data_IF_613168962209
#
_entry.id   IF_613168962209
#
_cell.length_a   1.000
_cell.length_b   1.000
_cell.length_c   1.000
_cell.angle_alpha   90.00
_cell.angle_beta   90.00
_cell.angle_gamma   90.00
#
_symmetry.space_group_name_H-M   'P 1'
#
loop_
_entity.id
_entity.type
_entity.pdbx_description
1 polymer ?
#
# COMPACT_ATOMS: atom_id res chain seq x y z
N UNK A 1 -17.07 53.24 -7.94
CA UNK A 1 -16.58 54.36 -7.12
C UNK A 1 -17.01 53.86 -5.65
N UNK A 2 -15.65 54.02 -4.56
CA UNK A 2 -15.51 53.49 -3.32
C UNK A 2 -16.10 54.54 -1.97
N UNK A 3 -16.55 53.54 -0.90
CA UNK A 3 -16.51 54.05 0.32
C UNK A 3 -17.07 53.40 1.37
N UNK A 4 -16.23 53.29 2.28
CA UNK A 4 -16.91 52.62 3.89
C UNK A 4 -15.23 51.80 4.28
N UNK A 5 -14.33 52.07 5.56
CA UNK A 5 -14.53 52.29 6.66
C UNK A 5 -15.04 51.26 7.66
N UNK A 6 -14.54 50.90 8.59
CA UNK A 6 -13.79 51.43 9.49
C UNK A 6 -12.88 50.33 10.59
N UNK A 7 -11.93 50.43 10.91
CA UNK A 7 -11.42 49.78 12.10
C UNK A 7 -11.00 50.88 13.32
N UNK A 8 -11.17 49.99 14.55
CA UNK A 8 -11.35 50.78 15.86
C UNK A 8 -10.08 50.63 16.07
N UNK A 9 -9.73 52.27 16.93
CA UNK A 9 -8.62 52.32 17.55
C UNK A 9 -9.01 51.66 19.15
N UNK A 10 -7.64 51.24 19.95
CA UNK A 10 -7.24 51.02 21.17
C UNK A 10 -5.89 50.68 22.07
N UNK A 11 -5.10 51.21 22.08
CA UNK A 11 -5.03 52.57 23.44
C UNK A 11 -3.60 52.61 23.59
N UNK A 12 -3.29 54.03 24.01
CA UNK A 12 -2.14 54.16 24.54
C UNK A 12 -1.74 54.11 25.88
N UNK A 13 -0.27 53.64 26.68
CA UNK A 13 0.07 54.37 27.70
C UNK A 13 0.28 53.10 28.64
N UNK A 14 1.54 52.87 28.95
CA UNK A 14 2.20 53.43 30.57
C UNK A 14 3.74 53.02 29.86
N UNK A 15 4.62 53.67 30.14
CA UNK A 15 6.12 53.32 30.54
C UNK A 15 6.12 53.17 31.95
N UNK A 16 7.00 52.49 32.78
CA UNK A 16 7.53 53.07 33.96
C UNK A 16 9.08 51.93 34.47
N UNK A 17 10.13 52.66 34.60
CA UNK A 17 11.01 52.01 35.13
C UNK A 17 11.57 50.83 34.95
N UNK A 18 12.96 50.75 34.85
CA UNK A 18 13.98 50.79 35.00
C UNK A 18 14.46 49.47 36.21
N UNK A 19 15.24 48.49 36.12
CA UNK A 19 15.84 47.82 37.08
C UNK A 19 16.78 47.33 36.79
N UNK A 20 17.97 47.69 37.28
CA UNK A 20 19.19 47.36 36.50
C UNK A 20 19.40 45.61 37.10
N UNK A 21 19.76 44.53 36.43
CA UNK A 21 20.28 43.48 36.61
C UNK A 21 20.88 42.60 35.55
N UNK A 22 21.96 42.73 35.23
CA UNK A 22 22.48 41.57 34.08
C UNK A 22 23.15 40.62 35.10
N UNK A 23 21.74 39.82 34.77
CA UNK A 23 22.26 38.42 34.47
C UNK A 23 21.71 37.53 33.70
N UNK A 24 23.18 37.60 33.00
CA UNK A 24 23.44 36.73 31.40
C UNK A 24 23.20 35.74 31.70
N UNK A 25 21.78 35.69 31.82
CA UNK A 25 21.21 33.83 31.10
C UNK A 25 22.06 33.25 30.31
N UNK A 26 23.10 33.02 30.21
CA UNK A 26 23.19 31.84 28.85
C UNK A 26 22.31 31.30 28.59
N UNK A 27 21.36 31.08 28.10
CA UNK A 27 20.43 29.93 27.55
C UNK A 27 21.70 29.13 26.89
N UNK A 28 22.25 28.18 27.16
CA UNK A 28 22.56 27.10 26.52
C UNK A 28 21.30 26.56 25.55
N UNK A 29 21.14 26.62 24.46
CA UNK A 29 20.37 25.80 23.47
C UNK A 29 21.27 24.77 22.82
N UNK A 30 21.03 23.57 24.30
CA UNK A 30 21.10 22.46 23.98
C UNK A 30 20.29 21.47 22.41
N UNK A 31 20.83 22.31 21.35
CA UNK A 31 20.52 21.32 20.58
C UNK A 31 20.60 19.64 20.86
N UNK A 32 19.63 18.81 21.14
CA UNK A 32 19.75 17.70 21.31
C UNK A 32 19.57 17.49 19.92
N UNK A 33 20.62 16.15 19.39
CA UNK A 33 21.15 15.50 18.47
C UNK A 33 19.78 14.43 18.51
N UNK A 34 18.70 14.92 17.87
CA UNK A 34 17.22 13.96 17.57
C UNK A 34 18.25 12.81 16.60
N UNK A 35 18.26 11.65 17.57
CA UNK A 35 18.15 10.81 16.83
C UNK A 35 17.08 10.74 15.55
N UNK A 36 17.45 10.09 13.75
CA UNK A 36 16.42 10.01 13.37
C UNK A 36 15.43 9.46 14.09
N UNK A 37 13.58 9.17 13.87
CA UNK A 37 13.03 8.51 14.63
C UNK A 37 12.56 7.54 13.03
N UNK A 38 12.27 6.28 13.83
CA UNK A 38 12.28 5.11 13.22
C UNK A 38 11.04 5.41 11.93
N UNK A 39 11.32 4.72 10.70
CA UNK A 39 10.21 5.33 9.72
C UNK A 39 8.64 4.61 10.63
N UNK A 40 7.48 4.75 10.29
CA UNK A 40 6.29 4.14 10.50
C UNK A 40 6.09 3.18 9.34
N UNK A 41 5.42 1.74 9.81
CA UNK A 41 4.58 0.96 8.85
C UNK A 41 4.28 1.89 7.66
N UNK A 42 3.51 3.06 7.48
CA UNK A 42 3.00 3.77 6.36
C UNK A 42 4.39 4.87 5.78
N UNK A 43 5.16 5.08 6.70
CA UNK A 43 6.10 5.46 5.37
C UNK A 43 7.29 4.44 5.13
N UNK A 44 6.88 3.33 5.34
CA UNK A 44 8.10 2.31 4.68
C UNK A 44 7.11 1.56 3.55
N UNK A 45 5.82 1.91 3.47
CA UNK A 45 4.73 0.93 2.55
C UNK A 45 4.96 2.34 1.40
N UNK A 46 5.18 3.43 1.32
CA UNK A 46 5.24 4.41 0.80
C UNK A 46 6.58 4.87 0.06
N UNK A 47 7.83 4.67 0.68
CA UNK A 47 9.29 4.19 0.01
C UNK A 47 8.98 2.84 -0.24
N UNK A 48 8.66 1.70 -0.11
CA UNK A 48 8.68 0.55 -0.64
C UNK A 48 7.95 1.10 -2.38
N UNK A 49 6.92 1.07 -2.04
CA UNK A 49 6.04 1.49 -3.52
C UNK A 49 6.43 2.41 -4.34
N UNK A 50 7.78 3.32 -3.45
CA UNK A 50 8.52 4.33 -4.22
C UNK A 50 9.31 3.68 -5.57
N UNK A 51 10.56 2.74 -4.42
CA UNK A 51 11.53 2.30 -5.08
C UNK A 51 10.79 1.12 -5.95
N UNK A 52 9.84 0.19 -5.70
CA UNK A 52 8.99 -0.64 -6.70
C UNK A 52 9.20 0.40 -8.00
N UNK A 53 8.52 1.26 -8.29
CA UNK A 53 8.37 1.96 -9.59
C UNK A 53 10.32 2.71 -10.53
N UNK A 54 11.46 2.45 -9.60
CA UNK A 54 12.46 2.56 -9.84
C UNK A 54 13.58 1.25 -10.27
N UNK A 55 14.77 1.51 -10.23
CA UNK A 55 15.96 0.24 -10.29
C UNK A 55 16.45 -0.21 -9.08
N UNK A 56 16.06 0.44 -7.96
CA UNK A 56 16.05 0.14 -6.41
C UNK A 56 15.01 -0.93 -6.35
N UNK A 57 14.83 -2.59 -6.96
CA UNK A 57 14.22 -3.44 -6.42
C UNK A 57 14.25 -3.87 -4.85
N UNK A 58 15.95 -4.42 -4.61
CA UNK A 58 16.06 -4.88 -3.15
C UNK A 58 15.37 -3.76 -2.34
N UNK A 59 15.85 -2.45 -2.20
CA UNK A 59 14.99 -1.47 -1.66
C UNK A 59 13.47 -1.61 -1.07
N UNK A 60 13.05 -1.75 -2.64
CA UNK A 60 11.63 -1.69 -2.46
C UNK A 60 11.42 -3.14 -1.65
N UNK A 61 11.42 -4.34 -1.84
CA UNK A 61 11.19 -5.54 -1.19
C UNK A 61 11.87 -4.73 0.69
N UNK A 62 13.19 -4.45 0.55
CA UNK A 62 12.96 -4.34 2.13
C UNK A 62 12.74 -3.81 2.84
N UNK A 63 11.73 -2.45 2.04
CA UNK A 63 10.57 -1.35 3.18
C UNK A 63 9.30 -2.40 3.02
N UNK A 64 9.08 -2.97 1.93
CA UNK A 64 7.79 -3.13 2.09
C UNK A 64 7.44 -4.47 3.00
N UNK A 65 8.73 -5.38 3.54
CA UNK A 65 9.20 -6.31 4.28
C UNK A 65 8.77 -5.69 5.50
N UNK A 66 9.64 -4.62 6.05
CA UNK A 66 9.28 -3.70 7.37
C UNK A 66 8.41 -3.16 7.42
N UNK A 67 7.45 -2.59 6.24
CA UNK A 67 6.22 -2.00 6.49
C UNK A 67 5.29 -3.39 6.77
N UNK A 68 4.98 -4.44 6.46
CA UNK A 68 4.12 -5.75 6.74
C UNK A 68 4.45 -6.12 7.99
N UNK A 69 5.94 -6.36 8.72
CA UNK A 69 6.27 -6.42 9.93
C UNK A 69 5.48 -5.01 10.87
N UNK A 70 5.72 -3.77 10.42
CA UNK A 70 5.35 -2.71 11.30
C UNK A 70 3.54 -3.17 11.73
N UNK A 71 2.90 -3.35 10.60
CA UNK A 71 1.66 -3.53 10.77
C UNK A 71 1.29 -4.61 11.27
N UNK A 72 2.06 -5.52 11.15
CA UNK A 72 1.62 -7.13 12.07
C UNK A 72 1.98 -6.98 13.50
N UNK A 73 2.80 -6.24 13.61
CA UNK A 73 3.17 -5.65 15.17
C UNK A 73 1.82 -5.13 16.38
N UNK A 74 1.58 -3.65 14.84
CA UNK A 74 0.71 -3.12 15.13
C UNK A 74 -1.08 -4.01 15.44
N UNK A 75 -1.15 -4.87 14.99
CA UNK A 75 -2.46 -5.80 14.29
C UNK A 75 -3.22 -4.75 13.26
N UNK A 76 -2.92 -4.00 12.63
CA UNK A 76 -3.25 -3.19 11.78
C UNK A 76 -3.73 -4.35 9.95
N UNK A 77 -4.81 -4.94 10.27
CA UNK A 77 -4.98 -6.20 9.28
C UNK A 77 -4.92 -5.31 7.75
N UNK A 78 -5.15 -4.25 7.67
CA UNK A 78 -5.48 -3.50 6.61
C UNK A 78 -4.10 -3.49 5.92
N UNK A 79 -3.02 -2.80 6.80
CA UNK A 79 -2.09 -2.54 6.80
C UNK A 79 -1.24 -3.89 6.41
N UNK A 80 -1.17 -4.70 6.56
CA UNK A 80 -0.81 -5.64 6.45
C UNK A 80 -1.42 -6.54 5.04
N UNK A 81 -2.23 -6.19 4.92
CA UNK A 81 -3.33 -6.38 3.54
C UNK A 81 -2.40 -6.05 2.44
N UNK A 82 -2.74 -4.36 2.48
CA UNK A 82 -1.62 -3.32 1.50
C UNK A 82 0.15 -4.23 1.64
N UNK A 83 0.17 -4.07 2.21
CA UNK A 83 1.88 -4.40 2.29
C UNK A 83 1.98 -5.63 1.05
N UNK A 84 0.98 -6.82 2.43
CA UNK A 84 1.28 -8.29 1.12
C UNK A 84 1.09 -8.39 -0.22
N UNK A 85 -0.26 -7.15 -0.46
CA UNK A 85 -0.41 -7.15 -1.91
C UNK A 85 0.84 -6.10 -2.72
N UNK A 86 1.41 -5.32 -2.03
CA UNK A 86 2.32 -4.69 -2.72
C UNK A 86 3.60 -6.03 -3.02
N UNK A 87 4.33 -6.52 -2.27
CA UNK A 87 5.14 -7.90 -2.27
C UNK A 87 4.38 -8.63 -3.50
N UNK A 88 3.33 -8.86 -3.60
CA UNK A 88 2.69 -9.59 -4.56
C UNK A 88 3.15 -9.14 -6.05
N UNK A 89 3.01 -7.45 -6.07
CA UNK A 89 2.94 -6.80 -7.30
C UNK A 89 4.56 -7.13 -7.64
N UNK A 90 5.21 -7.08 -6.27
CA UNK A 90 6.55 -6.40 -6.65
C UNK A 90 7.01 -8.11 -7.49
N UNK A 91 6.90 -8.93 -6.71
CA UNK A 91 7.43 -9.98 -7.32
C UNK A 91 7.00 -10.57 -8.59
N UNK A 92 5.93 -10.43 -9.30
CA UNK A 92 5.66 -10.79 -10.59
C UNK A 92 5.55 -9.92 -11.67
N UNK A 93 6.68 -8.45 -10.71
CA UNK A 93 6.84 -7.59 -12.32
C UNK A 93 8.48 -8.02 -12.77
N UNK A 94 8.04 -7.70 -13.87
CA UNK A 94 9.46 -8.03 -14.54
C UNK A 94 10.67 -7.72 -13.92
N UNK A 95 10.90 -6.73 -13.63
CA UNK A 95 12.00 -6.02 -13.17
C UNK A 95 12.44 -6.95 -11.74
N UNK A 96 11.48 -7.22 -11.19
CA UNK A 96 11.81 -8.32 -10.28
C UNK A 96 12.73 -10.11 -11.14
N UNK A 97 12.05 -9.72 -11.46
CA UNK A 97 12.42 -11.61 -12.43
C UNK A 97 13.30 -11.39 -13.06
N UNK A 98 13.90 -10.28 -13.57
CA UNK A 98 14.88 -9.92 -13.96
C UNK A 98 16.05 -10.03 -13.44
N UNK A 99 16.07 -10.08 -12.18
CA UNK A 99 17.31 -10.32 -11.00
C UNK A 99 17.32 -11.26 -11.05
N UNK A 100 16.57 -12.32 -11.02
CA UNK A 100 16.23 -14.08 -10.47
C UNK A 100 17.76 -14.65 -11.37
N UNK A 101 18.36 -15.34 -11.26
CA UNK A 101 19.11 -16.65 -11.49
C UNK A 101 18.75 -17.75 -11.45
N UNK A 102 18.29 -18.70 -12.56
CA UNK A 102 17.68 -18.24 -14.06
C UNK A 102 16.35 -17.03 -13.60
N UNK A 103 16.49 -15.21 -14.47
CA UNK A 103 15.63 -14.93 -14.34
C UNK A 103 14.02 -15.99 -14.32
N UNK A 104 12.78 -15.29 -13.94
CA UNK A 104 11.75 -15.54 -14.60
C UNK A 104 11.40 -17.09 -14.07
N UNK A 105 11.42 -17.08 -12.81
CA UNK A 105 11.71 -18.07 -11.45
C UNK A 105 9.95 -18.26 -11.54
N UNK A 106 9.25 -19.32 -11.37
CA UNK A 106 8.36 -19.94 -11.08
C UNK A 106 8.03 -19.86 -9.81
N UNK A 107 9.07 -19.86 -8.54
CA UNK A 107 9.10 -20.07 -7.38
C UNK A 107 8.75 -18.17 -6.91
N UNK A 108 9.12 -17.42 -7.76
CA UNK A 108 8.87 -16.19 -7.52
C UNK A 108 7.31 -15.61 -7.80
N UNK A 109 6.67 -15.61 -8.86
CA UNK A 109 5.55 -16.29 -8.83
C UNK A 109 4.18 -16.78 -8.27
N UNK A 110 5.14 -17.67 -7.31
CA UNK A 110 4.22 -18.96 -6.64
C UNK A 110 4.05 -18.14 -5.42
N UNK A 111 5.25 -17.44 -4.78
CA UNK A 111 5.35 -16.76 -3.77
C UNK A 111 4.21 -15.01 -4.15
N UNK A 112 4.57 -14.43 -5.32
CA UNK A 112 3.42 -13.35 -5.65
C UNK A 112 1.73 -14.10 -5.25
N UNK A 113 1.34 -15.03 -5.54
CA UNK A 113 0.34 -15.85 -5.48
C UNK A 113 0.09 -16.13 -4.26
N UNK A 114 0.66 -16.44 -3.29
CA UNK A 114 0.88 -16.77 -1.67
C UNK A 114 0.18 -15.41 -1.08
N UNK A 115 1.09 -14.24 -1.48
CA UNK A 115 1.15 -12.92 -0.65
C UNK A 115 -0.41 -12.31 -1.12
N UNK A 116 -0.81 -12.45 -2.71
CA UNK A 116 -2.29 -12.38 -2.85
C UNK A 116 -3.09 -12.59 -2.28
N UNK A 117 -3.20 -14.10 -2.25
CA UNK A 117 -4.29 -15.43 -1.36
C UNK A 117 -3.93 -14.20 0.19
N UNK A 118 -3.00 -14.13 0.68
CA UNK A 118 -3.41 -13.57 1.98
C UNK A 118 -3.55 -12.23 1.75
N UNK A 119 -3.87 -11.31 1.00
CA UNK A 119 -4.31 -9.58 0.84
C UNK A 119 -5.81 -10.18 0.88
N UNK A 120 -5.82 -11.02 0.26
CA UNK A 120 -7.30 -11.63 -0.01
C UNK A 120 -8.38 -11.84 0.98
N UNK A 121 -7.70 -12.93 1.95
CA UNK A 121 -8.20 -13.26 3.24
C UNK A 121 -7.92 -12.13 4.29
N UNK A 122 -7.24 -11.41 4.52
CA UNK A 122 -7.24 -9.78 4.97
C UNK A 122 -8.28 -8.69 4.74
N UNK A 123 -8.28 -8.73 3.66
CA UNK A 123 -9.29 -7.88 3.12
C UNK A 123 -10.96 -8.33 3.08
N UNK A 124 -11.28 -9.96 2.98
CA UNK A 124 -12.37 -10.50 3.22
C UNK A 124 -12.37 -10.47 4.84
N UNK A 125 -12.15 -10.32 5.71
CA UNK A 125 -12.14 -10.35 6.79
C UNK A 125 -12.46 -8.83 7.29
N UNK A 126 -11.78 -8.05 6.84
CA UNK A 126 -12.44 -6.68 6.87
C UNK A 126 -13.63 -6.27 5.77
N UNK A 127 -14.26 -7.04 5.36
CA UNK A 127 -15.54 -6.67 4.66
C UNK A 127 -14.95 -6.08 3.45
N UNK A 128 -14.00 -5.59 2.46
CA UNK A 128 -13.36 -5.16 2.08
C UNK A 128 -13.19 -5.87 0.34
N UNK A 129 -14.65 -6.21 0.15
CA UNK A 129 -15.13 -7.37 -0.91
C UNK A 129 -14.10 -7.02 -2.55
N UNK A 130 -14.56 -6.03 -3.02
CA UNK A 130 -14.08 -5.33 -4.45
C UNK A 130 -11.95 -5.67 -4.09
N UNK A 131 -11.44 -5.13 -2.62
CA UNK A 131 -10.16 -5.50 -2.88
C UNK A 131 -9.75 -6.95 -2.68
N UNK A 132 -10.65 -7.68 -1.76
CA UNK A 132 -10.38 -9.13 -1.96
C UNK A 132 -10.51 -9.66 -2.80
N UNK A 133 -11.66 -9.40 -3.76
CA UNK A 133 -11.97 -10.00 -5.26
C UNK A 133 -10.55 -9.22 -6.21
N UNK A 134 -9.94 -8.60 -5.94
CA UNK A 134 -9.13 -7.29 -7.05
C UNK A 134 -7.78 -8.62 -6.55
N UNK A 135 -7.75 -8.83 -5.44
CA UNK A 135 -6.13 -9.90 -4.66
C UNK A 135 -6.35 -11.29 -5.53
N UNK A 136 -7.72 -12.07 -5.34
CA UNK A 136 -7.88 -12.48 -6.24
C UNK A 136 -7.68 -13.00 -7.70
N UNK A 137 -7.77 -12.13 -7.98
CA UNK A 137 -7.13 -11.55 -9.60
C UNK A 137 -5.94 -11.77 -10.06
N UNK A 138 -5.47 -10.84 -8.90
CA UNK A 138 -3.94 -11.08 -8.90
C UNK A 138 -3.06 -12.61 -8.50
N UNK A 139 -3.65 -13.36 -7.06
CA UNK A 139 -3.54 -14.63 -6.90
C UNK A 139 -3.22 -15.73 -8.69
N UNK A 140 -4.56 -15.51 -9.17
CA UNK A 140 -4.46 -15.57 -10.85
C UNK A 140 -3.71 -15.79 -11.68
N UNK A 141 -3.55 -14.49 -11.66
CA UNK A 141 -2.80 -14.01 -12.77
C UNK A 141 -1.16 -14.12 -12.49
N UNK A 142 -0.59 -14.52 -11.12
CA UNK A 142 0.68 -14.86 -10.31
C UNK A 142 0.93 -16.39 -10.82
N UNK A 143 -0.44 -17.45 -10.31
CA UNK A 143 -0.04 -18.71 -10.56
C UNK A 143 -0.06 -19.07 -12.08
N UNK A 144 -0.92 -18.33 -13.29
CA UNK A 144 -0.84 -18.32 -14.93
C UNK A 144 0.45 -18.42 -14.82
N UNK A 145 1.17 -17.42 -14.61
CA UNK A 145 3.01 -17.21 -14.75
C UNK A 145 3.89 -18.21 -14.00
N UNK A 146 2.99 -18.61 -13.15
CA UNK A 146 4.15 -19.73 -12.09
C UNK A 146 3.49 -21.17 -12.61
N UNK A 147 2.66 -21.38 -14.05
CA UNK A 147 2.56 -22.33 -15.02
C UNK A 147 1.28 -23.27 -13.99
N UNK A 148 0.53 -22.60 -13.31
CA UNK A 148 -0.73 -23.27 -12.60
C UNK A 148 -1.50 -23.43 -12.40
N UNK A 149 -1.74 -23.52 -13.69
CA UNK A 149 -3.40 -23.22 -14.40
C UNK A 149 -4.83 -23.68 -13.66
N UNK A 150 -4.53 -25.15 -12.97
CA UNK A 150 -5.40 -25.62 -12.02
C UNK A 150 -6.20 -24.68 -11.27
N UNK A 151 -5.06 -23.92 -10.29
CA UNK A 151 -4.59 -22.82 -9.07
C UNK A 151 -5.63 -21.51 -9.55
N UNK A 152 -5.04 -21.49 -10.83
CA UNK A 152 -5.26 -20.12 -11.63
C UNK A 152 -6.97 -19.86 -11.64
N UNK A 153 -7.27 -20.69 -12.20
CA UNK A 153 -8.58 -21.26 -12.22
C UNK A 153 -9.70 -20.88 -10.95
N UNK A 154 -9.28 -22.12 -9.90
CA UNK A 154 -9.68 -21.44 -8.49
C UNK A 154 -10.11 -20.36 -8.42
N UNK A 155 -8.45 -19.33 -8.04
CA UNK A 155 -8.69 -18.00 -7.63
C UNK A 155 -9.53 -17.18 -8.38
N UNK A 156 -9.35 -17.28 -9.46
CA UNK A 156 -10.28 -16.66 -10.63
C UNK A 156 -11.87 -16.72 -10.33
N UNK A 157 -12.27 -17.90 -10.24
CA UNK A 157 -13.66 -18.32 -9.64
C UNK A 157 -14.16 -17.48 -8.87
N UNK A 158 -13.01 -17.30 -7.57
CA UNK A 158 -13.67 -17.46 -6.24
C UNK A 158 -13.59 -15.47 -6.24
N UNK A 159 -12.45 -14.80 -7.40
CA UNK A 159 -12.47 -13.15 -7.44
C UNK A 159 -14.11 -12.82 -8.37
N UNK A 160 -14.53 -13.45 -9.29
CA UNK A 160 -15.92 -13.88 -10.18
C UNK A 160 -16.70 -13.57 -9.02
N UNK A 161 -17.33 -14.33 -8.21
CA UNK A 161 -18.15 -15.12 -7.03
C UNK A 161 -18.21 -13.96 -6.07
N UNK A 162 -17.38 -13.09 -5.75
CA UNK A 162 -17.42 -11.95 -5.29
C UNK A 162 -17.38 -10.74 -5.77
N UNK A 163 -17.25 -10.40 -7.25
CA UNK A 163 -17.68 -9.26 -8.25
C UNK A 163 -19.09 -9.77 -8.33
N UNK A 164 -19.94 -10.38 -7.85
CA UNK A 164 -21.50 -10.46 -8.71
C UNK A 164 -21.78 -10.20 -6.86
N UNK A 165 -21.35 -9.93 -6.11
CA UNK A 165 -21.77 -9.40 -4.56
C UNK A 165 -22.23 -7.96 -4.92
N UNK A 166 -23.56 -7.65 -3.94
CA UNK A 166 -23.72 -6.42 -3.99
C UNK A 166 -22.64 -5.29 -2.94
N UNK A 167 -22.39 -5.65 -1.86
CA UNK A 167 -20.92 -5.40 -0.93
C UNK A 167 -19.81 -4.88 -2.10
N UNK A 168 -19.32 -5.45 -3.08
CA UNK A 168 -18.57 -5.23 -4.02
C UNK A 168 -18.35 -4.17 -4.42
N UNK A 169 -19.88 -3.43 -4.89
CA UNK A 169 -19.64 -1.99 -5.26
C UNK A 169 -20.13 -1.45 -4.01
N UNK A 170 -20.14 -1.56 -3.39
CA UNK A 170 -20.20 -0.39 -1.92
C UNK A 170 -18.28 0.47 -2.22
N UNK A 171 -17.46 0.02 -2.36
CA UNK A 171 -16.37 1.26 -2.72
C UNK A 171 -16.22 1.33 -4.36
N UNK A 172 -16.69 2.03 -4.01
CA UNK A 172 -16.89 2.42 -6.04
C UNK A 172 -15.83 2.30 -6.87
N UNK A 173 -14.32 3.06 -5.99
CA UNK A 173 -13.38 3.11 -6.86
C UNK A 173 -12.42 1.88 -6.54
N UNK A 174 -12.51 1.07 -5.81
CA UNK A 174 -12.06 -0.75 -5.93
C UNK A 174 -12.69 -1.39 -6.39
N UNK A 175 -13.89 -1.17 -6.67
CA UNK A 175 -14.81 -1.52 -7.78
C UNK A 175 -14.88 -1.44 -9.57
N UNK A 176 -14.47 -0.16 -9.80
CA UNK A 176 -13.81 0.35 -10.84
C UNK A 176 -12.47 -0.62 -11.14
N UNK A 177 -11.83 -0.38 -10.12
CA UNK A 177 -10.47 -1.25 -10.68
C UNK A 177 -10.24 -2.62 -10.51
N UNK A 178 -11.32 -3.40 -10.11
CA UNK A 178 -12.01 -4.88 -10.32
C UNK A 178 -11.98 -5.02 -11.20
N UNK A 179 -12.63 -4.31 -12.27
CA UNK A 179 -13.54 -4.04 -13.81
C UNK A 179 -12.55 -4.18 -14.38
N UNK A 180 -11.99 -3.43 -14.08
CA UNK A 180 -10.66 -3.33 -15.29
C UNK A 180 -9.74 -4.33 -15.38
N UNK A 181 -9.41 -4.79 -13.81
CA UNK A 181 -8.35 -6.44 -13.81
C UNK A 181 -8.79 -7.21 -14.45
N UNK A 182 -10.15 -7.38 -14.70
CA UNK A 182 -11.09 -8.50 -15.10
C UNK A 182 -11.35 -8.32 -16.40
N UNK A 183 -11.42 -7.48 -17.02
CA UNK A 183 -11.27 -7.29 -18.37
C UNK A 183 -9.93 -7.68 -18.94
N UNK A 184 -8.93 -7.22 -18.05
CA UNK A 184 -7.16 -7.37 -18.44
C UNK A 184 -6.89 -8.79 -18.71
N UNK A 185 -7.76 -10.15 -17.90
CA UNK A 185 -7.91 -11.21 -17.80
C UNK A 185 -8.73 -11.90 -18.17
N UNK A 186 -9.67 -11.03 -18.97
CA UNK A 186 -10.91 -12.18 -19.69
C UNK A 186 -10.63 -13.59 -20.53
N UNK A 187 -8.60 -13.19 -21.23
CA UNK A 187 -8.56 -14.58 -21.56
C UNK A 187 -8.27 -15.89 -20.83
N UNK A 188 -8.49 -15.35 -19.82
CA UNK A 188 -7.90 -16.92 -18.21
C UNK A 188 -9.73 -17.04 -18.24
N UNK A 189 -10.86 -16.63 -18.45
CA UNK A 189 -12.10 -17.17 -18.40
C UNK A 189 -12.24 -18.34 -19.50
N UNK A 190 -11.64 -18.00 -20.90
CA UNK A 190 -11.42 -19.05 -21.56
C UNK A 190 -10.70 -20.20 -21.60
N UNK A 191 -9.57 -19.90 -20.63
CA UNK A 191 -8.83 -20.87 -20.46
C UNK A 191 -9.66 -21.94 -18.84
N UNK A 192 -9.73 -21.09 -18.52
CA UNK A 192 -10.74 -21.83 -17.13
C UNK A 192 -12.06 -22.49 -17.67
N UNK A 193 -12.48 -22.02 -18.58
CA UNK A 193 -13.71 -22.85 -19.20
C UNK A 193 -13.47 -23.90 -20.33
N UNK A 194 -12.02 -23.70 -20.59
CA UNK A 194 -11.39 -24.88 -21.32
C UNK A 194 -10.85 -26.27 -20.68
N UNK A 195 -10.58 -26.08 -18.87
CA UNK A 195 -9.84 -26.88 -18.11
C UNK A 195 -10.87 -26.65 -16.97
N UNK A 196 -11.77 -27.77 -17.06
CA UNK A 196 -13.03 -27.65 -15.89
C UNK A 196 -12.70 -28.43 -14.65
N UNK A 197 -12.37 -28.04 -13.37
CA UNK A 197 -11.91 -28.60 -12.31
C UNK A 197 -12.61 -29.87 -11.96
#
# INVERSE_FOLDING_TARGET
>A
MTKKSKAPNFGLARAFAAGRGIGLALMFTLTACQAPQPMTADQQLHQGLGFAQSAHIDSAEHFLKNALHGYTEAGDVIGQAKANWALAELYKSKRYQDLQTPPATTEAYQRSAELFQTAAELYESQGRTALAASAHMGAANAQLLANQIAASCVQYRQAESLAHLPATRLDAAASAKLDENMKFLADLAIVCAANPL
#
